data_IF_907406257390
#
_entry.id   IF_907406257390
#
_cell.length_a   1.000
_cell.length_b   1.000
_cell.length_c   1.000
_cell.angle_alpha   90.00
_cell.angle_beta   90.00
_cell.angle_gamma   90.00
#
_symmetry.space_group_name_H-M   'P 1'
#
loop_
_entity.id
_entity.type
_entity.pdbx_description
1 polymer ?
#
# COMPACT_ATOMS: atom_id res chain seq x y z
N UNK A 1 9.36 45.61 5.67
CA UNK A 1 9.43 44.05 4.81
C UNK A 1 8.15 43.84 4.07
N UNK A 2 8.16 43.29 2.95
CA UNK A 2 7.54 43.19 1.58
C UNK A 2 6.97 41.02 2.18
N UNK A 3 5.46 41.49 2.40
CA UNK A 3 4.73 40.11 2.64
C UNK A 3 4.52 39.36 1.32
N UNK A 4 4.53 38.49 1.32
CA UNK A 4 4.30 37.23 -0.06
C UNK A 4 2.94 37.32 -0.42
N UNK A 5 2.84 37.79 -1.77
CA UNK A 5 1.78 38.11 -2.42
C UNK A 5 1.02 36.17 -2.10
N UNK A 6 -0.46 36.67 -1.89
CA UNK A 6 -1.63 35.44 -1.64
C UNK A 6 -0.89 34.06 -3.34
N UNK A 7 -0.82 34.49 -4.17
CA UNK A 7 -0.08 33.45 -5.21
C UNK A 7 0.95 32.75 -4.96
N UNK A 8 2.11 32.67 -4.02
CA UNK A 8 2.87 32.08 -3.15
C UNK A 8 2.20 31.44 -2.78
N UNK A 9 1.55 30.71 -2.04
CA UNK A 9 0.92 29.98 -1.25
C UNK A 9 0.23 28.66 -1.70
N UNK A 10 0.81 27.61 -1.99
CA UNK A 10 0.81 26.40 -2.93
C UNK A 10 -0.48 25.53 -2.52
N UNK A 11 -1.52 25.73 -3.69
CA UNK A 11 -2.98 25.56 -3.38
C UNK A 11 -3.20 24.23 -3.41
N UNK A 12 -3.37 23.70 -2.03
CA UNK A 12 -4.09 22.21 -2.04
C UNK A 12 -5.31 22.52 -2.71
N UNK A 13 -5.80 20.85 -2.88
CA UNK A 13 -7.58 20.62 -3.32
C UNK A 13 -8.32 20.20 -1.85
N UNK A 14 -7.66 19.90 -0.72
CA UNK A 14 -8.37 19.23 -0.02
C UNK A 14 -8.88 20.16 1.28
N UNK A 15 -9.72 20.30 1.30
CA UNK A 15 -11.13 21.77 1.90
C UNK A 15 -10.31 21.69 3.46
N UNK A 16 -9.33 21.02 3.87
CA UNK A 16 -9.53 21.16 5.65
C UNK A 16 -7.73 21.85 5.22
N UNK A 17 -6.90 21.31 4.39
CA UNK A 17 -5.71 22.37 3.92
C UNK A 17 -5.59 23.41 3.75
N UNK A 18 -7.00 23.66 2.77
CA UNK A 18 -6.92 25.00 1.83
C UNK A 18 -7.40 26.00 2.88
N UNK A 19 -8.49 25.56 3.90
CA UNK A 19 -8.56 26.79 5.21
C UNK A 19 -7.32 27.15 6.32
N UNK A 20 -6.26 25.70 6.47
CA UNK A 20 -4.88 25.88 7.49
C UNK A 20 -4.56 26.97 6.59
N UNK A 21 -3.83 26.78 4.70
CA UNK A 21 -3.08 27.72 4.30
C UNK A 21 -3.99 29.20 4.36
N UNK A 22 -5.12 29.72 4.12
CA UNK A 22 -5.31 30.84 4.48
C UNK A 22 -5.49 31.53 5.51
N UNK A 23 -6.00 30.37 6.47
CA UNK A 23 -5.24 31.12 8.04
C UNK A 23 -4.13 31.72 8.31
N UNK A 24 -3.08 30.90 7.28
CA UNK A 24 -1.62 31.16 7.94
C UNK A 24 -1.23 33.04 6.89
N UNK A 25 -2.27 32.72 5.63
CA UNK A 25 -1.97 34.36 4.78
C UNK A 25 -2.58 35.28 5.37
N UNK A 26 -3.77 35.06 6.20
CA UNK A 26 -4.20 36.18 6.77
C UNK A 26 -3.62 36.47 8.36
N UNK A 27 -3.05 35.27 8.87
CA UNK A 27 -2.02 35.60 10.23
C UNK A 27 -0.81 36.89 9.57
N UNK A 28 -0.41 36.30 8.31
CA UNK A 28 1.26 37.37 7.61
C UNK A 28 0.58 38.62 7.38
N UNK A 29 -0.69 38.80 6.76
CA UNK A 29 -1.33 40.07 6.82
C UNK A 29 -1.14 40.95 8.21
N UNK A 30 -2.09 40.39 9.03
CA UNK A 30 -1.99 40.62 10.10
C UNK A 30 -0.77 41.22 11.14
N UNK A 31 -0.28 40.71 11.17
CA UNK A 31 1.22 40.79 11.56
C UNK A 31 1.65 42.17 11.39
N UNK A 32 0.94 42.30 9.77
CA UNK A 32 1.66 43.85 9.63
C UNK A 32 0.66 45.38 10.03
N UNK A 33 -0.67 44.66 10.78
CA UNK A 33 -1.50 45.64 11.06
C UNK A 33 -1.45 46.16 12.25
N UNK A 34 -1.05 47.25 12.46
CA UNK A 34 -0.75 48.39 13.47
C UNK A 34 -2.44 48.28 14.64
N UNK A 35 -3.47 47.89 13.70
CA UNK A 35 -4.90 48.27 14.51
C UNK A 35 -5.12 46.70 14.96
N UNK A 36 -4.32 45.99 14.81
CA UNK A 36 -4.81 44.07 15.48
C UNK A 36 -3.97 44.37 16.60
N UNK A 37 -4.51 43.64 17.61
CA UNK A 37 -4.18 43.58 19.05
C UNK A 37 -2.77 42.47 19.62
N UNK A 38 -1.48 43.08 19.81
CA UNK A 38 -0.69 41.85 19.85
C UNK A 38 -1.06 40.40 20.50
N UNK A 39 -2.04 40.05 21.26
CA UNK A 39 -2.78 39.15 22.00
C UNK A 39 -3.32 38.33 21.05
N UNK A 40 -4.67 38.73 20.28
CA UNK A 40 -5.43 38.66 19.30
C UNK A 40 -4.40 37.68 17.93
N UNK A 41 -3.32 38.44 17.72
CA UNK A 41 -2.21 37.91 16.78
C UNK A 41 -1.61 36.41 17.74
N UNK A 42 -1.53 36.65 19.44
CA UNK A 42 -0.84 35.69 19.63
C UNK A 42 -2.00 34.23 19.64
N UNK A 43 -3.06 34.58 20.19
CA UNK A 43 -4.35 33.67 20.04
C UNK A 43 -4.32 33.17 18.46
N UNK A 44 -3.79 33.86 17.23
CA UNK A 44 -4.80 33.51 16.31
C UNK A 44 -3.77 32.73 15.53
N UNK A 45 -2.10 33.23 15.76
CA UNK A 45 -1.14 32.01 15.92
C UNK A 45 -0.98 30.52 16.91
N UNK A 46 -1.32 30.72 17.84
CA UNK A 46 -1.87 29.25 18.25
C UNK A 46 -2.49 28.27 17.81
N UNK A 47 -3.31 28.83 17.33
CA UNK A 47 -4.99 28.56 17.08
C UNK A 47 -4.72 27.65 15.59
N UNK A 48 -3.77 28.36 14.84
CA UNK A 48 -3.80 28.26 13.64
C UNK A 48 -2.51 26.78 13.34
N UNK A 49 -1.80 27.46 14.20
CA UNK A 49 -0.83 26.49 14.56
C UNK A 49 -1.28 24.78 15.21
N UNK A 50 -2.26 24.79 16.17
CA UNK A 50 -2.01 23.88 16.70
C UNK A 50 -3.14 23.23 15.04
N UNK A 51 -3.90 23.35 14.78
CA UNK A 51 -4.55 22.76 13.94
C UNK A 51 -4.12 22.47 12.89
N UNK A 52 -2.77 23.10 12.26
CA UNK A 52 -1.89 22.32 11.22
C UNK A 52 -1.21 21.35 11.89
N UNK A 53 -0.56 21.32 12.58
CA UNK A 53 -0.09 20.00 13.62
C UNK A 53 -0.95 18.87 13.52
N UNK A 54 -2.18 19.28 13.77
CA UNK A 54 -3.34 18.14 14.23
C UNK A 54 -3.25 17.50 12.24
N UNK A 55 -3.71 18.38 11.41
CA UNK A 55 -3.63 18.00 10.52
C UNK A 55 -2.60 16.81 9.76
N UNK A 56 -1.49 17.52 9.92
CA UNK A 56 -0.54 17.44 9.68
C UNK A 56 -0.11 15.60 10.37
N UNK A 57 -0.64 15.27 11.67
CA UNK A 57 -0.65 14.18 12.08
C UNK A 57 -1.41 13.33 11.85
N UNK A 58 -2.79 13.67 11.06
CA UNK A 58 -4.01 13.04 10.33
C UNK A 58 -3.55 12.35 9.26
N UNK A 59 -2.60 13.31 8.29
CA UNK A 59 -2.38 12.89 7.12
C UNK A 59 -1.05 11.91 7.37
N UNK A 60 -0.47 11.96 7.99
CA UNK A 60 1.06 11.26 8.63
C UNK A 60 0.87 9.79 8.81
N UNK A 61 -0.81 9.57 9.69
CA UNK A 61 -1.64 8.29 10.12
C UNK A 61 -2.37 7.71 8.85
N UNK A 62 -2.75 8.46 7.40
CA UNK A 62 -3.52 8.27 6.71
C UNK A 62 -2.46 7.86 5.35
N UNK A 63 -1.38 8.23 5.30
CA UNK A 63 0.04 8.01 4.90
C UNK A 63 0.14 6.55 5.25
N UNK A 64 0.42 6.34 6.30
CA UNK A 64 0.89 4.76 6.52
C UNK A 64 -0.05 4.07 6.97
N UNK A 65 -1.11 4.11 7.06
CA UNK A 65 -2.38 3.01 6.94
C UNK A 65 -2.08 2.59 5.36
N UNK A 66 -2.08 3.51 4.33
CA UNK A 66 -1.86 3.46 2.73
C UNK A 66 -1.06 2.28 2.59
N UNK A 67 0.15 2.92 2.85
CA UNK A 67 1.70 1.88 2.74
C UNK A 67 1.36 0.59 3.18
N UNK A 68 0.69 0.22 4.54
CA UNK A 68 0.68 -1.24 5.05
C UNK A 68 -0.73 -1.26 4.07
N UNK A 69 -1.60 -0.91 3.52
CA UNK A 69 -2.11 -1.61 2.51
C UNK A 69 -1.46 -2.10 1.32
N UNK A 70 -0.77 -0.80 0.47
CA UNK A 70 -0.21 -1.04 0.14
C UNK A 70 0.89 -2.21 -0.30
N UNK A 71 1.38 -2.89 0.72
CA UNK A 71 2.44 -3.95 0.65
C UNK A 71 1.74 -5.10 1.40
N UNK A 72 0.60 -4.78 1.58
CA UNK A 72 -0.34 -6.36 1.92
C UNK A 72 -1.04 -6.16 0.10
N UNK A 73 -1.72 -5.94 -0.34
CA UNK A 73 -1.68 -6.38 -1.59
C UNK A 73 -0.67 -6.50 -2.74
N UNK A 74 0.62 -5.62 -2.59
CA UNK A 74 1.43 -6.19 -3.57
C UNK A 74 1.89 -7.84 -2.87
N UNK A 75 1.96 -8.15 -1.96
CA UNK A 75 2.25 -9.35 -1.83
C UNK A 75 1.16 -10.20 -2.07
N UNK A 76 -0.12 -9.87 -2.06
CA UNK A 76 -1.35 -10.58 -2.62
C UNK A 76 -0.99 -11.09 -4.24
N UNK A 77 -0.53 -9.38 -5.02
CA UNK A 77 -0.62 -9.79 -6.21
C UNK A 77 0.53 -11.02 -6.56
N UNK A 78 1.76 -10.78 -5.92
CA UNK A 78 2.96 -11.41 -6.24
C UNK A 78 2.30 -12.82 -6.20
N UNK A 79 1.86 -13.59 -4.73
CA UNK A 79 1.55 -14.51 -4.41
C UNK A 79 0.18 -15.70 -5.86
N UNK A 80 -0.50 -14.41 -6.18
CA UNK A 80 -1.42 -14.59 -7.35
C UNK A 80 -1.02 -14.79 -8.88
N UNK A 81 -0.04 -14.00 -8.62
CA UNK A 81 0.81 -14.33 -10.50
C UNK A 81 1.53 -15.47 -9.87
N UNK A 82 2.37 -15.80 -8.75
CA UNK A 82 3.21 -17.26 -9.05
C UNK A 82 2.25 -18.34 -8.99
N UNK A 83 0.79 -18.47 -8.64
CA UNK A 83 -0.05 -19.48 -8.76
C UNK A 83 -0.62 -19.04 -10.34
N UNK A 84 -0.70 -17.99 -10.98
CA UNK A 84 -0.97 -18.34 -12.49
C UNK A 84 0.26 -18.80 -13.37
N UNK A 85 1.32 -18.73 -13.01
CA UNK A 85 2.50 -18.98 -13.90
C UNK A 85 2.75 -20.34 -13.51
N UNK A 86 2.27 -20.73 -12.07
CA UNK A 86 2.58 -22.37 -12.56
C UNK A 86 1.37 -22.99 -12.59
N UNK A 87 0.27 -22.64 -12.72
CA UNK A 87 -1.48 -22.90 -13.60
C UNK A 87 -0.92 -23.30 -14.95
N UNK A 88 0.14 -22.27 -15.65
CA UNK A 88 0.22 -22.13 -16.99
C UNK A 88 1.40 -22.89 -17.31
N UNK A 89 2.45 -22.95 -16.75
CA UNK A 89 3.54 -24.14 -16.46
C UNK A 89 2.60 -25.45 -16.75
N UNK A 90 2.04 -26.25 -15.81
CA UNK A 90 0.69 -27.48 -16.02
C UNK A 90 0.14 -27.39 -17.39
N UNK A 91 -0.12 -26.48 -17.70
CA UNK A 91 -1.11 -26.32 -18.92
C UNK A 91 -0.39 -26.47 -20.48
N UNK A 92 1.16 -26.33 -20.12
CA UNK A 92 1.66 -26.24 -21.38
C UNK A 92 2.42 -28.08 -21.30
N UNK A 93 2.64 -28.46 -20.10
CA UNK A 93 2.91 -29.84 -19.84
C UNK A 93 2.96 -30.94 -20.51
N UNK A 94 1.61 -31.03 -21.55
CA UNK A 94 1.21 -32.34 -22.38
C UNK A 94 1.07 -31.80 -23.92
N UNK A 95 1.79 -31.15 -24.29
CA UNK A 95 1.57 -31.24 -25.86
C UNK A 95 3.25 -31.55 -26.53
N UNK A 96 4.35 -32.10 -25.76
CA UNK A 96 5.26 -32.64 -26.37
C UNK A 96 5.68 -34.07 -26.28
N UNK A 97 4.59 -34.99 -25.41
CA UNK A 97 5.04 -36.82 -25.38
C UNK A 97 4.13 -37.38 -26.55
N UNK A 98 3.41 -36.74 -27.49
CA UNK A 98 2.92 -37.13 -28.52
C UNK A 98 3.64 -37.97 -29.96
N UNK A 99 4.46 -38.43 -29.66
CA UNK A 99 5.42 -38.82 -30.53
C UNK A 99 5.72 -40.02 -30.34
N UNK A 100 5.18 -40.77 -31.18
CA UNK A 100 4.70 -42.21 -31.33
C UNK A 100 5.82 -43.15 -31.40
N UNK A 101 5.67 -44.44 -30.82
CA UNK A 101 7.04 -45.18 -29.92
C UNK A 101 7.02 -46.31 -31.25
N UNK A 102 7.74 -45.73 -32.21
CA UNK A 102 8.61 -46.94 -32.98
C UNK A 102 9.55 -47.47 -31.93
N UNK A 103 9.48 -48.55 -31.15
CA UNK A 103 10.42 -49.61 -30.44
C UNK A 103 10.06 -50.67 -29.95
N UNK A 104 10.60 -51.13 -30.36
CA UNK A 104 10.91 -52.69 -30.53
C UNK A 104 10.75 -53.06 -28.89
N UNK A 105 10.09 -53.84 -28.80
CA UNK A 105 9.78 -54.68 -27.18
C UNK A 105 11.72 -54.97 -26.99
N UNK A 106 12.18 -55.11 -25.63
CA UNK A 106 13.25 -55.94 -25.12
C UNK A 106 12.94 -55.95 -24.06
N UNK A 107 13.14 -57.01 -23.06
CA UNK A 107 11.98 -57.34 -22.20
C UNK A 107 13.19 -58.05 -21.44
N UNK A 108 14.11 -57.09 -21.01
CA UNK A 108 15.06 -57.89 -19.54
C UNK A 108 16.22 -56.21 -19.49
N UNK A 109 15.26 -55.60 -18.57
CA UNK A 109 16.18 -54.58 -17.83
C UNK A 109 14.76 -54.72 -16.21
N UNK A 110 15.00 -55.97 -15.53
CA UNK A 110 14.44 -55.71 -14.19
C UNK A 110 15.78 -55.05 -13.15
N UNK A 111 15.03 -54.06 -12.44
CA UNK A 111 15.75 -54.20 -10.72
C UNK A 111 16.56 -52.88 -11.17
N UNK A 112 16.16 -51.84 -9.80
CA UNK A 112 16.26 -51.62 -8.82
C UNK A 112 15.30 -50.41 -8.21
N UNK A 113 14.55 -51.03 -7.14
CA UNK A 113 14.52 -50.12 -5.93
C UNK A 113 14.01 -48.57 -6.06
N UNK A 114 13.05 -47.69 -5.31
CA UNK A 114 12.21 -48.54 -4.12
C UNK A 114 11.31 -47.74 -3.36
N UNK A 115 10.57 -48.07 -3.23
CA UNK A 115 9.67 -47.48 -1.80
C UNK A 115 9.04 -46.25 -1.59
N UNK A 116 8.45 -45.52 -1.05
CA UNK A 116 6.61 -46.15 -0.55
C UNK A 116 6.07 -44.42 -0.15
N UNK A 117 4.90 -44.64 -0.40
CA UNK A 117 4.05 -43.40 0.28
C UNK A 117 4.17 -42.09 0.83
N UNK A 118 3.38 -41.28 0.61
CA UNK A 118 2.49 -40.21 1.27
C UNK A 118 0.93 -39.94 1.50
N UNK A 119 0.51 -40.90 1.84
CA UNK A 119 -0.63 -40.35 2.67
C UNK A 119 -1.47 -39.17 2.44
N UNK A 120 -2.85 -39.57 2.52
CA UNK A 120 -3.84 -38.39 2.68
C UNK A 120 -4.01 -37.69 3.99
N UNK A 121 -3.64 -36.52 4.41
CA UNK A 121 -4.05 -35.92 5.39
C UNK A 121 -4.60 -35.07 4.61
N UNK A 122 -6.15 -35.22 5.61
CA UNK A 122 -7.13 -34.06 5.70
C UNK A 122 -6.69 -33.25 6.86
N UNK A 123 -6.71 -32.17 6.70
CA UNK A 123 -6.98 -31.08 8.20
C UNK A 123 -8.53 -30.58 7.89
N UNK A 124 -9.29 -30.82 8.79
CA UNK A 124 -10.69 -29.97 8.91
C UNK A 124 -10.42 -28.10 9.58
N UNK A 125 -11.34 -27.54 9.03
CA UNK A 125 -11.61 -25.83 9.25
C UNK A 125 -11.69 -26.38 10.87
N UNK A 126 -10.87 -25.46 11.81
CA UNK A 126 -11.87 -25.56 13.42
C UNK A 126 -11.51 -23.51 13.20
N UNK A 127 -12.76 -23.05 13.15
CA UNK A 127 -12.97 -21.54 13.95
C UNK A 127 -12.88 -21.58 15.50
N UNK A 128 -12.65 -20.44 16.04
CA UNK A 128 -13.16 -20.26 17.51
C UNK A 128 -11.99 -19.79 17.79
N UNK A 129 -11.83 -17.96 18.50
CA UNK A 129 -12.62 -17.59 19.22
C UNK A 129 -11.78 -18.03 20.72
N UNK A 130 -10.42 -16.87 20.74
CA UNK A 130 -10.37 -15.92 22.36
C UNK A 130 -9.01 -15.03 21.65
#
# INVERSE_FOLDING_TARGET
MAFPSPSKFESTNEPEGKAIVQAFQLLSYAIGDETVSRRDLYMSCLETSSKAAAHIALLTRQKRQGEVKNRFLQKDLRKSNERICSLQRLLEEPKKSAASPDGKYDPTRFSNNSFIHNTLAAHPIHNELL
#
